data_IF_297433884822
#
_entry.id   IF_297433884822
#
_cell.length_a   1.000
_cell.length_b   1.000
_cell.length_c   1.000
_cell.angle_alpha   90.00
_cell.angle_beta   90.00
_cell.angle_gamma   90.00
#
_symmetry.space_group_name_H-M   'P 1'
#
loop_
_entity.id
_entity.type
_entity.pdbx_description
1 polymer ?
#
# COMPACT_ATOMS: atom_id res chain seq x y z
N UNK A 1 16.66 -10.00 -39.09
CA UNK A 1 17.12 -9.03 -38.07
C UNK A 1 17.20 -7.85 -38.10
N UNK A 2 17.11 -6.75 -37.35
CA UNK A 2 17.63 -5.18 -37.03
C UNK A 2 18.74 -4.92 -37.88
N UNK A 3 19.78 -5.83 -37.18
CA UNK A 3 21.33 -5.82 -37.71
C UNK A 3 21.25 -6.10 -39.12
N UNK A 4 20.46 -6.75 -39.98
CA UNK A 4 20.63 -7.23 -41.18
C UNK A 4 19.98 -5.99 -42.38
N UNK A 5 19.46 -4.94 -41.82
CA UNK A 5 18.58 -3.58 -42.07
C UNK A 5 19.50 -2.06 -42.18
N UNK A 6 20.67 -2.58 -41.69
CA UNK A 6 21.74 -1.51 -41.50
C UNK A 6 21.95 -0.27 -41.19
N UNK A 7 20.90 -0.14 -39.83
CA UNK A 7 20.83 0.96 -39.15
C UNK A 7 20.76 0.70 -37.43
N UNK A 8 22.41 -0.08 -36.75
CA UNK A 8 22.47 0.17 -35.40
C UNK A 8 21.73 1.04 -34.47
N UNK A 9 21.99 2.06 -35.00
CA UNK A 9 21.54 3.80 -34.36
C UNK A 9 19.83 3.93 -34.44
N UNK A 10 19.36 3.47 -35.37
CA UNK A 10 17.79 3.50 -35.33
C UNK A 10 17.11 2.39 -34.08
N UNK A 11 17.91 1.08 -34.58
CA UNK A 11 17.83 0.04 -34.13
C UNK A 11 17.77 0.32 -32.19
N UNK A 12 18.40 0.93 -32.01
CA UNK A 12 19.18 1.48 -30.51
C UNK A 12 17.71 2.57 -30.02
N UNK A 13 18.05 3.38 -30.88
CA UNK A 13 16.21 4.23 -30.59
C UNK A 13 15.18 3.81 -30.78
N UNK A 14 14.84 2.82 -30.76
CA UNK A 14 13.61 2.31 -31.24
C UNK A 14 13.70 1.63 -29.75
N UNK A 15 14.65 0.27 -29.41
CA UNK A 15 14.85 -0.25 -27.98
C UNK A 15 14.69 0.26 -27.04
N UNK A 16 15.09 1.95 -26.81
CA UNK A 16 15.17 2.71 -25.61
C UNK A 16 14.19 3.46 -25.90
N UNK A 17 13.18 3.70 -26.67
CA UNK A 17 11.91 3.81 -26.93
C UNK A 17 10.92 2.77 -26.33
N UNK A 18 10.99 1.67 -26.57
CA UNK A 18 10.49 0.51 -26.19
C UNK A 18 10.24 0.14 -24.14
N UNK A 19 11.75 0.39 -24.34
CA UNK A 19 12.27 0.39 -23.11
C UNK A 19 11.40 1.84 -22.11
N UNK A 20 11.36 3.17 -22.47
CA UNK A 20 10.70 4.20 -21.75
C UNK A 20 9.58 4.26 -22.26
N UNK A 21 8.52 3.35 -23.35
CA UNK A 21 7.27 3.13 -23.12
C UNK A 21 6.92 2.01 -22.06
N UNK A 22 7.51 0.93 -21.93
CA UNK A 22 7.59 -0.20 -21.05
C UNK A 22 7.55 0.03 -19.46
N UNK A 23 8.42 1.07 -19.32
CA UNK A 23 8.62 1.93 -18.25
C UNK A 23 7.52 2.47 -17.13
N UNK A 24 6.11 2.94 -18.18
CA UNK A 24 4.97 3.52 -17.41
C UNK A 24 3.94 2.57 -17.52
N UNK A 25 4.30 1.38 -18.13
CA UNK A 25 3.14 0.01 -17.68
C UNK A 25 3.12 0.21 -16.55
N UNK A 26 1.78 -0.17 -16.02
CA UNK A 26 1.34 -0.24 -14.85
C UNK A 26 1.85 -1.84 -13.99
N UNK A 27 1.85 -2.76 -14.85
CA UNK A 27 2.63 -4.04 -14.32
C UNK A 27 4.03 -4.01 -14.54
N UNK A 28 4.20 -3.28 -15.28
CA UNK A 28 6.00 -3.56 -15.05
C UNK A 28 6.51 -2.52 -13.80
N UNK A 29 5.62 -1.22 -13.26
CA UNK A 29 6.05 -0.25 -12.08
C UNK A 29 5.31 -1.55 -11.38
N UNK A 30 4.50 -1.85 -11.43
CA UNK A 30 4.13 -2.80 -9.90
C UNK A 30 5.63 -3.90 -9.88
N UNK A 31 5.88 -4.85 -10.57
CA UNK A 31 6.69 -5.42 -10.69
C UNK A 31 8.27 -4.88 -9.73
N UNK A 32 8.85 -3.78 -10.58
CA UNK A 32 10.20 -3.29 -10.26
C UNK A 32 10.02 -2.56 -8.72
N UNK A 33 8.24 -1.68 -8.15
CA UNK A 33 8.11 -1.47 -6.77
C UNK A 33 8.68 -2.51 -5.80
N UNK A 34 8.25 -3.99 -6.12
CA UNK A 34 8.34 -5.07 -5.65
C UNK A 34 9.52 -5.70 -5.39
N UNK A 35 10.75 -5.51 -6.37
CA UNK A 35 11.61 -5.83 -6.17
C UNK A 35 12.33 -4.67 -5.52
N UNK A 36 12.50 -3.46 -5.85
CA UNK A 36 13.12 -2.34 -4.50
C UNK A 36 12.34 -2.45 -3.62
N UNK A 37 10.98 -2.73 -2.90
CA UNK A 37 11.11 -2.87 -1.88
C UNK A 37 11.60 -4.28 -0.98
N UNK A 38 11.48 -5.68 -1.72
CA UNK A 38 12.54 -6.82 -1.16
C UNK A 38 14.00 -6.13 -1.07
N UNK A 39 14.21 -5.41 -1.95
CA UNK A 39 15.78 -5.38 -1.60
C UNK A 39 15.87 -3.89 -0.28
N UNK A 40 14.69 -3.37 0.47
CA UNK A 40 14.67 -2.56 1.38
C UNK A 40 15.23 -1.05 0.76
N UNK A 41 15.08 -0.83 -0.74
CA UNK A 41 15.58 0.24 -1.63
C UNK A 41 14.67 1.67 -1.53
N UNK A 42 13.40 1.61 -0.56
CA UNK A 42 12.49 2.51 -0.08
C UNK A 42 12.71 3.96 -0.96
N UNK A 43 13.60 4.38 -0.60
CA UNK A 43 14.04 5.82 -1.40
C UNK A 43 13.77 5.75 -3.00
N UNK A 44 14.22 4.38 -3.49
CA UNK A 44 14.08 4.29 -5.05
C UNK A 44 12.38 3.84 -5.24
N UNK A 45 11.95 3.23 -4.55
CA UNK A 45 10.56 2.49 -4.44
C UNK A 45 9.72 3.76 -4.61
N UNK A 46 9.64 5.06 -3.87
CA UNK A 46 8.97 5.67 -3.89
C UNK A 46 8.54 6.73 -5.07
N UNK A 47 9.45 7.20 -6.13
CA UNK A 47 9.04 7.57 -7.29
C UNK A 47 8.51 6.63 -8.06
N UNK A 48 8.66 5.42 -8.23
CA UNK A 48 8.06 4.06 -9.12
C UNK A 48 6.63 4.00 -8.57
N UNK A 49 6.07 3.85 -7.13
CA UNK A 49 5.24 3.75 -6.48
C UNK A 49 4.25 5.28 -7.27
N UNK A 50 4.68 6.41 -7.31
CA UNK A 50 3.68 7.85 -7.33
C UNK A 50 3.82 7.66 -8.82
N UNK A 51 4.45 6.73 -9.87
CA UNK A 51 4.40 6.57 -11.46
C UNK A 51 3.48 5.92 -11.40
N UNK A 52 3.23 5.11 -10.40
CA UNK A 52 2.00 3.66 -10.49
C UNK A 52 1.09 4.20 -10.27
N UNK A 53 0.75 5.21 -9.23
CA UNK A 53 -0.56 6.02 -9.01
C UNK A 53 -1.12 7.09 -10.18
N UNK A 54 -0.19 7.26 -10.76
CA UNK A 54 -0.68 8.17 -12.04
C UNK A 54 -0.85 7.37 -12.92
N UNK A 55 -0.05 6.15 -13.21
CA UNK A 55 -0.54 4.99 -14.59
C UNK A 55 -1.92 4.47 -14.08
N UNK A 56 -2.43 4.01 -12.96
CA UNK A 56 -3.51 3.12 -12.80
C UNK A 56 -4.09 3.91 -11.59
N UNK A 57 -4.54 4.83 -11.30
CA UNK A 57 -5.17 5.69 -10.22
C UNK A 57 -6.59 4.73 -9.88
N UNK A 58 -7.05 4.32 -10.72
CA UNK A 58 -8.33 3.29 -10.16
C UNK A 58 -8.14 2.19 -9.91
N UNK A 59 -7.09 1.83 -9.35
CA UNK A 59 -6.48 0.37 -8.76
C UNK A 59 -6.11 0.75 -7.02
N UNK A 60 -6.61 0.04 -6.05
CA UNK A 60 -5.63 0.38 -4.62
C UNK A 60 -4.57 0.12 -4.96
N UNK A 61 -3.91 -0.68 -5.57
CA UNK A 61 -2.35 -1.07 -5.25
C UNK A 61 -1.43 -0.14 -5.23
N UNK A 62 -1.78 0.84 -6.10
CA UNK A 62 -0.63 1.86 -6.67
C UNK A 62 -0.40 2.75 -5.06
N UNK A 63 -2.01 3.01 -4.64
CA UNK A 63 -2.13 3.75 -3.45
C UNK A 63 -1.03 3.28 -2.15
N UNK A 64 -1.51 1.81 -1.83
CA UNK A 64 -1.00 1.01 -1.12
C UNK A 64 0.81 0.89 -1.11
N UNK A 65 1.11 0.93 -2.09
CA UNK A 65 2.18 1.15 -2.61
C UNK A 65 3.02 2.26 -1.73
N UNK A 66 2.45 3.20 -2.66
CA UNK A 66 3.25 4.75 -2.47
C UNK A 66 2.94 4.70 -0.56
N UNK A 67 2.13 4.85 0.11
CA UNK A 67 1.57 4.73 1.35
C UNK A 67 2.91 3.83 2.39
N UNK A 68 3.31 2.98 1.57
CA UNK A 68 3.99 1.81 2.42
C UNK A 68 5.84 2.82 1.88
N UNK A 69 5.77 2.37 1.03
CA UNK A 69 7.19 3.39 0.81
C UNK A 69 7.43 4.89 1.88
N UNK A 70 6.30 5.42 2.18
CA UNK A 70 6.36 6.63 2.55
C UNK A 70 7.13 6.13 3.94
N UNK A 71 5.95 5.52 4.87
CA UNK A 71 5.94 4.68 6.02
C UNK A 71 7.25 4.42 6.58
N UNK A 72 7.69 3.63 5.41
CA UNK A 72 9.37 3.16 5.38
C UNK A 72 10.23 3.82 5.13
N UNK A 73 10.04 4.65 4.57
CA UNK A 73 10.65 6.23 5.25
C UNK A 73 10.94 6.67 6.27
N UNK A 74 9.69 6.55 7.47
CA UNK A 74 9.80 7.12 8.53
C UNK A 74 8.83 8.56 8.41
N UNK A 75 8.18 8.43 6.93
CA UNK A 75 7.34 9.70 6.53
C UNK A 75 5.70 9.17 6.82
N UNK A 76 5.32 8.47 8.17
CA UNK A 76 4.44 8.28 8.73
C UNK A 76 2.87 8.71 8.54
N UNK A 77 2.73 10.04 8.68
CA UNK A 77 1.72 10.97 8.60
C UNK A 77 1.45 11.19 7.32
N UNK A 78 2.62 11.16 6.30
CA UNK A 78 2.19 11.82 4.86
C UNK A 78 1.86 10.47 4.47
N UNK A 79 2.19 8.93 5.15
CA UNK A 79 1.39 8.24 4.58
C UNK A 79 -0.34 7.69 5.23
N UNK A 80 -0.06 8.21 6.29
CA UNK A 80 -1.48 8.25 6.73
C UNK A 80 -2.67 9.20 5.54
N UNK A 81 -2.07 10.69 6.03
CA UNK A 81 -3.24 11.53 4.96
C UNK A 81 -3.26 11.11 3.61
N UNK A 82 -2.27 10.52 3.17
CA UNK A 82 -2.15 10.42 1.56
C UNK A 82 -3.39 9.05 1.47
N UNK A 83 -3.66 7.68 2.32
CA UNK A 83 -4.00 6.49 2.26
C UNK A 83 -5.81 6.94 2.85
N UNK A 84 -5.67 7.72 3.83
CA UNK A 84 -7.19 7.74 4.46
C UNK A 84 -8.49 8.54 3.26
N UNK A 85 -8.26 9.07 2.27
CA UNK A 85 -9.49 9.44 1.29
C UNK A 85 -9.09 7.73 0.64
N UNK A 86 -8.93 7.49 0.38
CA UNK A 86 -8.66 5.96 -0.30
C UNK A 86 -9.88 4.94 0.29
N UNK A 87 -9.14 5.18 1.56
CA UNK A 87 -10.79 3.99 2.03
C UNK A 87 -12.17 4.65 1.47
N UNK A 88 -12.53 5.66 1.19
CA UNK A 88 -13.80 5.76 0.55
C UNK A 88 -13.59 5.42 -1.13
N UNK A 89 -12.32 5.67 -1.57
CA UNK A 89 -12.32 5.20 -2.80
C UNK A 89 -12.78 4.26 -3.27
N UNK A 90 -12.09 3.34 -2.55
CA UNK A 90 -12.06 1.52 -2.72
C UNK A 90 -12.27 0.89 -1.07
N UNK A 91 -14.00 0.96 -1.39
CA UNK A 91 -14.78 0.64 0.35
C UNK A 91 -14.80 -0.37 0.14
N UNK A 92 -14.65 -1.51 -0.65
CA UNK A 92 -14.17 -2.70 -0.95
C UNK A 92 -12.86 -3.49 -0.35
N UNK A 93 -11.61 -2.77 -0.41
CA UNK A 93 -10.24 -2.90 0.20
C UNK A 93 -10.49 -3.02 1.53
N UNK A 94 -9.63 -4.39 2.33
CA UNK A 94 -9.61 -4.17 3.46
C UNK A 94 -8.10 -4.30 4.16
N UNK A 95 -7.65 -4.05 2.71
CA UNK A 95 -6.00 -3.80 3.24
C UNK A 95 -5.69 -2.35 3.02
N UNK A 96 -6.60 -1.52 2.95
CA UNK A 96 -6.57 0.04 3.19
C UNK A 96 -6.45 -0.02 4.23
N UNK A 97 -7.67 -0.44 4.99
CA UNK A 97 -8.33 -0.18 6.11
C UNK A 97 -6.99 -0.27 7.91
N UNK A 98 -6.30 -2.04 6.73
CA UNK A 98 -5.55 -2.10 7.78
C UNK A 98 -4.47 -1.47 7.60
N UNK A 99 -3.87 -1.17 6.37
CA UNK A 99 -2.57 0.12 6.72
C UNK A 99 -2.68 0.89 7.03
N UNK A 100 -4.13 1.73 7.13
CA UNK A 100 -4.55 3.00 8.21
C UNK A 100 -4.19 2.24 9.60
N UNK A 101 -4.57 1.36 10.10
CA UNK A 101 -4.28 1.05 11.07
C UNK A 101 -2.95 0.66 11.85
N UNK A 102 -2.35 0.43 11.11
CA UNK A 102 -1.03 0.44 11.17
C UNK A 102 -0.08 1.59 11.77
N UNK A 103 -0.08 2.63 10.48
CA UNK A 103 -0.16 3.73 10.84
C UNK A 103 -0.51 4.70 11.49
N UNK A 104 -2.04 4.79 12.18
CA UNK A 104 -2.45 5.09 13.48
C UNK A 104 -1.52 4.45 14.74
N UNK A 105 -1.70 3.44 14.95
CA UNK A 105 -0.83 2.59 16.16
C UNK A 105 0.70 3.22 15.90
N UNK A 106 1.12 3.97 14.75
CA UNK A 106 2.81 4.14 15.10
C UNK A 106 2.55 5.61 15.31
N UNK A 107 1.55 6.79 15.05
CA UNK A 107 1.66 8.05 15.53
C UNK A 107 0.55 7.88 16.60
N UNK A 108 0.80 7.28 17.65
CA UNK A 108 0.10 6.80 19.03
C UNK A 108 -1.27 7.29 18.95
N UNK A 109 -2.32 7.18 17.58
CA UNK A 109 -3.78 7.26 17.99
C UNK A 109 -4.41 6.21 18.13
N UNK A 110 -4.74 5.05 18.74
CA UNK A 110 -4.41 3.87 19.01
C UNK A 110 -6.50 3.61 19.17
N UNK A 111 -6.88 4.91 19.27
CA UNK A 111 -8.48 4.50 19.06
C UNK A 111 -8.96 4.48 17.44
N UNK A 112 -8.40 5.26 16.99
CA UNK A 112 -8.12 5.23 15.23
C UNK A 112 -7.72 3.57 14.47
N UNK A 113 -6.64 3.46 15.65
CA UNK A 113 -6.17 2.01 14.99
C UNK A 113 -7.23 0.92 14.89
N UNK A 114 -7.87 1.00 16.40
CA UNK A 114 -8.89 -0.01 16.83
C UNK A 114 -9.62 0.09 15.76
N UNK A 115 -10.31 1.23 15.17
CA UNK A 115 -11.31 1.81 13.94
C UNK A 115 -11.04 1.08 13.12
N UNK A 116 -9.97 1.38 12.84
CA UNK A 116 -9.40 0.84 11.10
C UNK A 116 -9.48 -0.64 11.01
N UNK A 117 -8.63 -1.54 12.38
CA UNK A 117 -8.41 -2.37 12.37
C UNK A 117 -9.75 -3.61 12.46
N UNK A 118 -10.53 -3.23 13.09
CA UNK A 118 -12.19 -3.78 12.79
C UNK A 118 -12.41 -3.70 11.66
N UNK A 119 -12.76 -2.59 11.09
CA UNK A 119 -13.18 -2.06 9.59
C UNK A 119 -12.47 -3.29 8.83
N UNK A 120 -11.13 -3.63 8.77
CA UNK A 120 -10.62 -4.12 7.93
C UNK A 120 -11.27 -6.31 8.76
N UNK A 121 -11.57 -6.21 9.73
CA UNK A 121 -11.72 -7.80 10.00
C UNK A 121 -12.91 -7.52 9.21
N UNK A 122 -14.06 -6.91 9.34
CA UNK A 122 -15.46 -7.09 8.43
C UNK A 122 -15.46 -6.92 7.03
N UNK A 123 -14.72 -6.03 6.49
CA UNK A 123 -14.35 -6.03 5.22
C UNK A 123 -13.19 -7.15 4.52
N UNK A 124 -12.60 -7.90 5.52
CA UNK A 124 -12.10 -8.99 4.83
C UNK A 124 -12.33 -10.44 5.35
N UNK A 125 -11.30 -11.63 5.59
CA UNK A 125 -11.78 -12.87 6.41
C UNK A 125 -10.96 -12.25 7.98
N UNK A 126 -12.34 -11.87 8.69
CA UNK A 126 -11.69 -11.71 9.80
C UNK A 126 -10.99 -12.40 10.82
N UNK A 127 -10.88 -13.62 11.07
CA UNK A 127 -9.75 -14.43 11.39
C UNK A 127 -8.81 -14.34 10.98
N UNK A 128 -8.66 -14.24 8.87
CA UNK A 128 -6.91 -14.36 9.03
C UNK A 128 -6.52 -13.41 9.00
N UNK A 129 -7.22 -11.88 8.94
CA UNK A 129 -6.71 -10.49 9.46
C UNK A 129 -6.20 -10.35 10.97
N UNK A 130 -7.27 -11.34 11.44
CA UNK A 130 -6.97 -11.29 13.45
C UNK A 130 -5.24 -11.91 13.15
N UNK A 131 -4.98 -13.28 12.43
CA UNK A 131 -3.75 -14.27 12.35
C UNK A 131 -2.72 -13.04 11.99
N UNK A 132 -2.98 -12.09 10.78
CA UNK A 132 -2.16 -11.50 9.80
C UNK A 132 -1.59 -10.34 10.94
N UNK A 133 -2.64 -9.53 11.72
CA UNK A 133 -2.52 -8.69 12.78
C UNK A 133 -1.78 -8.88 14.04
N UNK A 134 -1.90 -9.97 14.55
CA UNK A 134 -1.03 -10.75 15.80
C UNK A 134 0.31 -11.01 15.62
N UNK A 135 0.90 -11.41 14.00
CA UNK A 135 2.32 -11.55 13.58
C UNK A 135 3.05 -10.25 12.96
N UNK A 136 2.21 -8.98 13.21
CA UNK A 136 2.78 -7.84 12.60
C UNK A 136 2.89 -6.86 13.98
N UNK A 137 4.48 -6.35 13.70
CA UNK A 137 4.85 -5.61 14.97
C UNK A 137 4.19 -4.40 15.18
N UNK A 138 3.91 -3.87 13.93
CA UNK A 138 3.45 -2.58 13.69
C UNK A 138 2.05 -2.28 14.61
N UNK A 139 1.25 -3.80 14.89
CA UNK A 139 0.40 -3.40 15.87
C UNK A 139 0.27 -4.20 17.17
N UNK A 140 1.38 -4.33 17.64
CA UNK A 140 1.72 -4.91 19.00
C UNK A 140 0.84 -4.02 19.94
N UNK A 141 0.67 -2.83 19.81
CA UNK A 141 0.04 -2.15 21.08
C UNK A 141 -1.47 -2.51 20.70
N UNK A 142 -2.10 -3.41 19.97
CA UNK A 142 -3.17 -3.28 19.89
C UNK A 142 -3.88 -5.11 20.27
N UNK A 143 -2.27 -5.98 20.52
CA UNK A 143 -2.00 -7.56 20.44
C UNK A 143 -2.98 -7.84 21.64
N UNK A 144 -3.22 -7.28 22.55
CA UNK A 144 -4.06 -8.17 24.03
C UNK A 144 -5.31 -7.75 23.44
N UNK A 145 -5.52 -6.39 23.22
CA UNK A 145 -7.03 -6.48 22.23
C UNK A 145 -7.90 -7.44 21.38
N UNK A 146 -6.42 -7.81 20.36
CA UNK A 146 -6.75 -8.43 18.79
C UNK A 146 -7.16 -10.32 19.55
N UNK A 147 -6.57 -10.45 20.78
CA UNK A 147 -6.44 -11.69 21.19
C UNK A 147 -8.35 -12.04 21.49
N UNK A 148 -8.79 -10.82 22.00
CA UNK A 148 -10.01 -11.19 22.31
C UNK A 148 -11.34 -11.48 21.17
N UNK A 149 -11.57 -12.27 21.52
CA UNK A 149 -12.32 -13.32 20.72
C UNK A 149 -13.90 -12.04 20.06
N UNK A 150 -13.92 -11.31 20.94
CA UNK A 150 -15.25 -10.06 21.06
C UNK A 150 -14.67 -9.07 20.25
N UNK A 151 -13.59 -8.56 19.78
CA UNK A 151 -12.95 -7.80 19.26
C UNK A 151 -13.31 -7.32 18.00
N UNK A 152 -14.05 -8.08 17.30
CA UNK A 152 -14.21 -7.76 15.80
C UNK A 152 -16.12 -7.39 16.50
N UNK A 153 -16.39 -8.16 17.50
CA UNK A 153 -17.87 -7.21 18.13
C UNK A 153 -18.18 -6.29 18.80
N UNK A 154 -17.31 -5.67 19.09
CA UNK A 154 -17.05 -4.28 20.08
C UNK A 154 -17.58 -3.64 19.47
N UNK A 155 -18.37 -2.79 20.07
CA UNK A 155 -18.97 -1.90 19.41
C UNK A 155 -18.54 -0.60 18.47
N UNK A 156 -19.12 -0.09 17.23
CA UNK A 156 -19.28 0.76 17.03
C UNK A 156 -19.75 2.18 17.55
N UNK A 157 -19.34 2.30 18.45
CA UNK A 157 -20.06 3.57 19.73
C UNK A 157 -18.78 4.60 19.24
N UNK A 158 -19.62 5.26 18.59
CA UNK A 158 -18.75 6.54 18.27
C UNK A 158 -17.67 6.22 16.55
N UNK A 159 -18.71 6.06 15.50
CA UNK A 159 -17.62 6.71 14.38
C UNK A 159 -17.43 7.98 14.46
N UNK A 160 -16.32 8.42 14.55
CA UNK A 160 -16.50 10.06 14.79
C UNK A 160 -16.88 10.35 13.76
N UNK A 161 -17.28 11.91 13.71
CA UNK A 161 -17.84 12.43 12.78
C UNK A 161 -16.95 12.61 11.81
N UNK A 162 -16.96 12.26 10.40
CA UNK A 162 -15.89 12.79 9.40
C UNK A 162 -15.03 13.33 9.74
#
# INVERSE_FOLDING_TARGET
GWLELGNPAEALNELAQIECELAVEPQVLEVKWQVLARSDKWDMSLPVAQAFCQAAPGLPQPWLHHAVSLYRLNRTEEAWNLLLPMAKKFPKSWVIPYDLACYACQLEQLDDGRRWLRKACRLGDGKEVKVLALADPDLKTLWPEIQDPRFELLSEEAEPAK
#
